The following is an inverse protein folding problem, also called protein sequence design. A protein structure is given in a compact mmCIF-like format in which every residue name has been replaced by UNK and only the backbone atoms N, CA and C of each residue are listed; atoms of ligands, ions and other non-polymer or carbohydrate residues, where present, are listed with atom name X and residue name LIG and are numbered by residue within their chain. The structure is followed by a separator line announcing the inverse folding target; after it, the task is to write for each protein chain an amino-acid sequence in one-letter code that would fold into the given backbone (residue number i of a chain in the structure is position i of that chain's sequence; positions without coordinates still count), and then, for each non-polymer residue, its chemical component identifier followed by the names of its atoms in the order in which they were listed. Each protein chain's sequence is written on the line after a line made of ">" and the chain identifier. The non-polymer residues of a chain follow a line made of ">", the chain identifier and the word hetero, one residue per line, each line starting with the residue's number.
data_IF_638558923837
#
_entry.id   IF_638558923837
#
_cell.length_a   1.000
_cell.length_b   1.000
_cell.length_c   1.000
_cell.angle_alpha   90.00
_cell.angle_beta   90.00
_cell.angle_gamma   90.00
#
_symmetry.space_group_name_H-M   'P 1'
#
loop_
_entity.id
_entity.type
_entity.pdbx_description
1 polymer ?
#
# COMPACT_ATOMS: atom_id res chain seq x y z
N UNK A 1 -19.85 10.05 18.56
CA UNK A 1 -18.73 9.37 17.49
C UNK A 1 -17.52 11.09 17.90
N UNK A 2 -16.30 10.54 17.98
CA UNK A 2 -15.40 11.12 17.86
C UNK A 2 -15.51 12.30 16.74
N UNK A 3 -15.43 13.89 16.67
CA UNK A 3 -15.63 14.83 15.98
C UNK A 3 -13.97 14.81 15.55
N UNK A 4 -14.49 14.85 13.86
CA UNK A 4 -13.02 15.03 13.10
C UNK A 4 -11.85 16.01 13.89
N UNK A 5 -10.68 15.64 13.75
CA UNK A 5 -9.81 16.67 14.34
C UNK A 5 -9.52 18.25 12.94
N UNK A 6 -9.57 17.30 11.90
CA UNK A 6 -9.19 18.54 10.42
C UNK A 6 -10.77 18.28 9.41
N UNK A 7 -10.70 19.28 8.59
CA UNK A 7 -11.98 19.23 7.91
C UNK A 7 -11.31 18.90 6.37
N UNK A 8 -12.05 18.69 5.34
CA UNK A 8 -11.55 18.32 3.92
C UNK A 8 -10.71 19.72 3.51
N UNK A 9 -11.29 21.27 4.11
CA UNK A 9 -10.79 22.26 3.55
C UNK A 9 -9.32 22.73 3.92
N UNK A 10 -8.73 22.27 5.42
CA UNK A 10 -7.87 22.24 5.66
C UNK A 10 -6.77 21.48 4.98
N UNK A 11 -6.97 19.87 4.61
CA UNK A 11 -6.17 19.14 3.62
C UNK A 11 -5.89 20.21 2.43
N UNK A 12 -6.85 20.40 1.71
CA UNK A 12 -6.71 21.33 0.61
C UNK A 12 -5.38 22.26 0.80
N UNK A 13 -5.66 23.24 1.72
CA UNK A 13 -4.75 24.13 2.31
C UNK A 13 -3.64 23.51 2.15
N UNK A 14 -3.50 22.53 2.73
CA UNK A 14 -2.09 22.33 3.55
C UNK A 14 -1.65 21.41 2.42
N UNK A 15 -2.23 21.00 1.37
CA UNK A 15 -1.85 20.58 0.34
C UNK A 15 -0.96 21.55 -1.25
N UNK A 16 -1.73 22.69 -0.92
CA UNK A 16 -1.56 24.07 -1.96
C UNK A 16 -0.29 24.24 -1.19
N UNK A 17 0.16 24.02 -0.47
CA UNK A 17 1.89 24.72 0.85
C UNK A 17 2.87 23.87 -0.17
N UNK A 18 3.89 25.44 -0.61
CA UNK A 18 5.09 25.13 -1.35
C UNK A 18 5.51 23.89 -0.67
N UNK A 19 6.41 23.11 -1.51
CA UNK A 19 7.51 22.18 -1.09
C UNK A 19 8.10 22.09 0.02
N UNK A 20 8.85 23.33 0.58
CA UNK A 20 9.55 23.37 1.46
C UNK A 20 9.03 23.84 2.65
N UNK A 21 7.78 24.51 2.96
CA UNK A 21 6.90 24.38 3.90
C UNK A 21 6.62 22.94 4.54
N UNK A 22 6.43 22.18 3.46
CA UNK A 22 5.59 20.84 3.66
C UNK A 22 6.76 20.15 4.39
N UNK A 23 8.08 20.50 3.95
CA UNK A 23 8.99 19.99 4.69
C UNK A 23 9.34 20.31 5.77
N UNK A 24 9.04 21.35 6.38
CA UNK A 24 9.11 22.04 7.47
C UNK A 24 8.55 21.49 8.38
N UNK A 25 6.79 21.68 8.09
CA UNK A 25 5.90 20.97 8.63
C UNK A 25 6.09 19.50 8.97
N UNK A 26 6.24 18.46 7.86
CA UNK A 26 6.51 17.45 8.23
C UNK A 26 7.55 17.00 9.44
N UNK A 27 9.03 17.56 9.08
CA UNK A 27 9.79 17.41 9.99
C UNK A 27 9.59 17.41 11.57
N UNK A 28 9.00 18.92 11.55
CA UNK A 28 7.81 19.36 13.19
C UNK A 28 7.18 18.24 13.60
N UNK A 29 6.15 17.12 12.51
CA UNK A 29 5.49 16.39 13.21
C UNK A 29 7.09 14.69 13.09
N UNK A 30 7.63 15.00 12.89
CA UNK A 30 9.03 13.54 12.94
C UNK A 30 9.68 14.04 14.67
N UNK A 31 9.30 14.89 14.87
CA UNK A 31 10.57 15.42 15.48
C UNK A 31 9.18 15.40 16.92
N UNK A 32 7.56 16.03 16.89
CA UNK A 32 7.02 15.58 17.79
C UNK A 32 6.56 13.82 18.04
N UNK A 33 7.00 13.20 16.83
CA UNK A 33 6.42 11.75 17.42
C UNK A 33 7.58 11.18 17.92
N UNK A 34 8.87 11.86 17.52
CA UNK A 34 10.01 10.78 17.94
C UNK A 34 10.01 11.31 19.55
N UNK A 35 10.20 12.48 20.03
CA UNK A 35 10.26 13.02 21.14
C UNK A 35 9.03 12.19 22.36
N UNK A 36 7.84 11.99 21.68
CA UNK A 36 6.68 11.09 22.47
C UNK A 36 6.77 9.88 22.64
N UNK A 37 7.82 8.97 21.69
CA UNK A 37 8.10 7.84 21.70
C UNK A 37 9.70 7.86 22.08
N UNK A 38 9.90 8.55 23.06
CA UNK A 38 11.27 8.90 24.08
C UNK A 38 12.33 8.13 22.89
N UNK A 39 12.54 8.70 21.38
CA UNK A 39 13.20 7.89 20.65
C UNK A 39 13.45 6.75 19.91
N UNK A 40 12.03 5.84 20.48
CA UNK A 40 11.82 4.17 20.26
C UNK A 40 10.78 4.54 19.01
N UNK A 41 11.50 4.48 17.64
CA UNK A 41 10.47 4.65 16.58
C UNK A 41 11.12 3.56 15.61
N UNK A 42 10.79 3.75 14.31
CA UNK A 42 11.40 3.14 13.30
C UNK A 42 10.58 3.80 11.78
N UNK A 43 11.52 3.98 10.57
CA UNK A 43 10.69 4.07 9.05
C UNK A 43 10.09 2.82 8.45
N UNK A 44 8.89 2.66 8.37
CA UNK A 44 8.22 1.61 8.11
C UNK A 44 8.47 2.12 6.07
N UNK A 45 9.80 0.81 6.17
CA UNK A 45 10.61 1.38 4.85
C UNK A 45 10.01 0.00 3.32
N UNK A 46 9.37 0.45 2.52
CA UNK A 46 9.09 -0.41 1.49
C UNK A 46 9.95 -0.39 0.25
N UNK A 47 11.29 0.34 0.10
CA UNK A 47 12.11 0.89 -0.76
C UNK A 47 11.16 1.37 -1.98
N UNK A 48 9.44 1.72 -1.87
CA UNK A 48 9.14 2.92 -2.92
C UNK A 48 9.46 4.00 -2.60
N UNK A 49 9.33 4.28 -3.18
CA UNK A 49 9.47 6.12 -3.63
C UNK A 49 9.35 7.16 -2.36
N UNK A 50 7.84 6.87 -2.37
CA UNK A 50 7.21 7.57 -1.02
C UNK A 50 7.58 7.19 0.17
N UNK A 51 8.55 6.01 0.54
CA UNK A 51 8.79 5.82 1.68
C UNK A 51 10.11 6.15 1.69
N UNK A 52 11.18 6.27 1.04
CA UNK A 52 12.65 6.67 0.23
C UNK A 52 12.65 8.08 0.47
N UNK A 53 11.68 8.75 0.51
CA UNK A 53 11.50 10.49 0.79
C UNK A 53 11.41 10.74 2.24
N UNK A 54 10.10 9.50 2.80
CA UNK A 54 10.33 9.66 4.17
C UNK A 54 11.61 9.10 5.17
N UNK A 55 11.62 8.45 4.66
CA UNK A 55 13.66 7.55 5.09
C UNK A 55 14.75 8.80 5.61
N UNK A 56 14.81 9.45 4.08
CA UNK A 56 15.54 10.59 4.21
C UNK A 56 15.51 12.03 5.15
N UNK A 57 13.70 12.13 5.01
CA UNK A 57 13.41 13.30 5.93
C UNK A 57 13.65 12.77 7.45
N UNK A 58 13.41 11.56 8.03
CA UNK A 58 13.55 11.32 9.73
C UNK A 58 14.86 11.51 9.37
N UNK A 59 15.94 10.77 8.42
CA UNK A 59 17.15 10.52 8.42
C UNK A 59 18.25 11.91 9.10
N UNK A 60 17.89 12.92 8.29
CA UNK A 60 18.32 14.27 8.29
C UNK A 60 18.22 14.81 9.35
N UNK A 61 17.51 14.87 10.58
CA UNK A 61 17.25 14.83 11.73
C UNK A 61 17.42 13.78 13.11
N UNK A 62 17.11 12.78 12.25
CA UNK A 62 17.62 11.48 13.51
C UNK A 62 18.69 10.54 12.56
N UNK A 63 19.71 10.37 12.20
CA UNK A 63 20.78 9.55 11.38
C UNK A 63 20.14 8.03 11.95
N UNK A 64 20.04 8.14 13.30
CA UNK A 64 20.35 6.51 13.81
C UNK A 64 19.06 5.76 13.44
N UNK A 65 17.69 6.64 12.84
CA UNK A 65 16.76 5.57 13.62
C UNK A 65 16.46 4.80 12.16
N UNK A 66 15.68 3.31 12.48
CA UNK A 66 15.97 2.28 12.03
C UNK A 66 15.21 2.37 11.04
N UNK A 67 15.25 1.64 9.71
CA UNK A 67 14.33 1.40 8.60
C UNK A 67 14.06 -0.03 8.51
N UNK A 68 12.58 -0.47 8.86
CA UNK A 68 12.32 -1.83 8.97
C UNK A 68 11.26 -1.77 7.71
N UNK A 69 12.08 -3.24 6.61
CA UNK A 69 11.64 -3.48 5.50
C UNK A 69 11.09 -4.90 6.05
N UNK A 70 9.28 -5.27 4.57
CA UNK A 70 9.04 -6.64 5.25
C UNK A 70 8.97 -7.09 3.89
N UNK A 71 10.20 -8.28 3.54
CA UNK A 71 9.92 -8.79 3.06
C UNK A 71 8.92 -9.41 2.22
N UNK A 72 7.86 -9.76 1.53
CA UNK A 72 7.24 -10.57 1.11
C UNK A 72 7.18 -11.27 0.55
N UNK A 73 8.25 -10.92 -0.51
CA UNK A 73 8.79 -12.13 -1.96
C UNK A 73 7.80 -11.23 -3.31
N UNK A 74 6.80 -10.41 -2.66
CA UNK A 74 5.94 -9.67 -3.69
C UNK A 74 6.45 -8.45 -4.31
N UNK A 75 7.53 -7.54 -4.21
CA UNK A 75 8.20 -6.57 -4.15
C UNK A 75 9.29 -6.77 -5.59
N UNK A 76 8.94 -6.02 -6.27
CA UNK A 76 9.76 -5.87 -7.72
C UNK A 76 11.37 -6.41 -7.21
N UNK A 77 12.15 -6.97 -7.98
CA UNK A 77 13.33 -7.36 -7.66
C UNK A 77 14.23 -5.96 -7.60
N UNK A 78 13.92 -4.72 -8.10
CA UNK A 78 14.59 -3.37 -8.26
C UNK A 78 14.80 -2.92 -7.11
N UNK A 79 13.53 -3.28 -6.41
CA UNK A 79 12.95 -2.55 -5.28
C UNK A 79 14.00 -3.23 -4.02
N UNK A 80 14.18 -4.83 -3.96
CA UNK A 80 14.83 -5.13 -2.92
C UNK A 80 16.19 -5.24 -3.24
N UNK A 81 17.10 -5.26 -4.52
CA UNK A 81 18.05 -4.25 -4.70
C UNK A 81 18.58 -2.82 -3.90
N UNK A 82 17.57 -2.40 -4.43
CA UNK A 82 17.71 -0.86 -3.91
C UNK A 82 17.66 -0.98 -2.29
N UNK A 83 16.46 -1.72 -1.56
CA UNK A 83 17.04 -1.40 -0.33
C UNK A 83 18.20 -2.53 0.32
N UNK A 84 18.78 -2.91 -0.75
CA UNK A 84 19.62 -3.84 -0.05
C UNK A 84 21.12 -2.37 0.30
N UNK A 85 20.93 -1.55 -0.53
CA UNK A 85 21.74 -0.53 -0.90
C UNK A 85 21.80 0.45 0.47
N UNK A 86 20.67 0.29 1.14
CA UNK A 86 20.23 1.58 2.37
C UNK A 86 20.95 1.13 3.65
N UNK A 87 21.72 1.78 4.23
CA UNK A 87 22.17 1.26 5.97
C UNK A 87 21.13 1.26 7.01
N UNK A 88 21.40 0.59 7.66
CA UNK A 88 20.43 0.14 9.02
C UNK A 88 18.90 0.14 8.48
N UNK A 89 18.59 -1.13 7.82
CA UNK A 89 17.23 -1.91 7.57
C UNK A 89 17.78 -3.23 8.40
N UNK A 90 16.53 -3.33 9.10
CA UNK A 90 15.88 -4.44 9.53
C UNK A 90 15.18 -5.51 8.71
N UNK A 91 15.72 -6.57 8.46
CA UNK A 91 14.40 -7.05 7.00
C UNK A 91 14.13 -8.08 7.40
N UNK A 92 12.79 -7.92 7.48
CA UNK A 92 11.44 -9.10 8.13
C UNK A 92 11.09 -9.95 7.54
N UNK A 93 10.23 -11.11 7.51
CA UNK A 93 9.66 -11.60 6.84
C UNK A 93 7.89 -12.41 7.03
N UNK A 94 7.39 -12.41 6.29
CA UNK A 94 6.09 -12.60 7.01
C UNK A 94 5.74 -14.28 7.08
N UNK A 95 5.47 -15.30 8.19
CA UNK A 95 5.72 -16.43 8.26
C UNK A 95 4.58 -17.53 7.41
N UNK A 96 4.05 -16.72 6.31
CA UNK A 96 3.34 -17.43 5.37
C UNK A 96 3.92 -16.85 4.17
N UNK A 97 4.77 -17.55 2.81
CA UNK A 97 4.65 -16.90 1.91
C UNK A 97 3.20 -17.00 0.91
N UNK A 98 2.82 -15.90 0.45
CA UNK A 98 1.95 -15.42 -0.98
C UNK A 98 1.19 -17.06 -1.49
N UNK A 99 2.06 -17.60 -1.85
CA UNK A 99 1.14 -18.74 -2.25
C UNK A 99 0.18 -19.65 -1.10
N UNK A 100 0.85 -20.07 -0.07
CA UNK A 100 0.44 -20.41 1.21
C UNK A 100 -0.71 -19.69 1.67
N UNK A 101 -0.70 -18.18 1.55
CA UNK A 101 -1.47 -17.28 1.80
C UNK A 101 -2.76 -17.47 0.86
N UNK A 102 -2.77 -17.71 -0.35
CA UNK A 102 -3.81 -17.93 -1.36
C UNK A 102 -4.35 -19.09 -1.12
N UNK A 103 -3.64 -20.33 -0.55
CA UNK A 103 -3.96 -21.86 -0.33
C UNK A 103 -4.63 -21.56 0.76
N UNK A 104 -4.48 -20.86 2.17
CA UNK A 104 -4.96 -20.40 3.06
C UNK A 104 -6.23 -19.69 3.35
N UNK A 105 -6.45 -18.66 2.70
CA UNK A 105 -7.26 -17.55 2.31
C UNK A 105 -8.22 -17.22 1.29
N UNK A 106 -7.56 -17.45 0.02
CA UNK A 106 -7.51 -17.01 -1.03
C UNK A 106 -7.49 -15.60 -1.54
N UNK A 107 -7.44 -15.62 -2.76
CA UNK A 107 -6.72 -14.62 -3.82
C UNK A 107 -7.65 -13.13 -3.84
N UNK A 108 -6.74 -12.64 -3.64
CA UNK A 108 -6.97 -11.19 -3.25
C UNK A 108 -7.11 -10.40 -4.55
N UNK A 109 -8.52 -9.94 -4.94
CA UNK A 109 -8.96 -9.69 -6.00
C UNK A 109 -9.91 -8.51 -5.77
N UNK A 110 -10.56 -7.72 -6.64
CA UNK A 110 -11.31 -6.75 -6.92
C UNK A 110 -10.62 -5.58 -5.61
N UNK A 111 -11.52 -5.91 -4.42
CA UNK A 111 -11.14 -4.62 -3.38
C UNK A 111 -10.66 -5.13 -2.50
N UNK A 112 -10.46 -4.83 -1.33
CA UNK A 112 -10.11 -5.44 0.32
C UNK A 112 -11.66 -5.73 0.36
N UNK A 113 -12.66 -4.68 0.65
CA UNK A 113 -13.73 -4.57 1.16
C UNK A 113 -14.82 -6.03 0.54
N UNK A 114 -14.78 -5.66 -0.85
CA UNK A 114 -15.25 -6.61 -1.76
C UNK A 114 -14.81 -7.85 -1.40
N UNK A 115 -13.55 -8.02 -1.60
CA UNK A 115 -13.24 -9.57 -1.23
C UNK A 115 -13.27 -10.35 0.31
N UNK A 116 -13.18 -9.35 1.21
CA UNK A 116 -13.84 -9.34 2.74
C UNK A 116 -15.20 -9.65 3.00
N UNK A 117 -16.15 -9.13 2.42
CA UNK A 117 -17.89 -9.59 2.16
C UNK A 117 -18.12 -10.43 1.48
N UNK A 118 -16.83 -11.27 0.56
CA UNK A 118 -17.27 -12.44 -0.05
C UNK A 118 -17.10 -13.76 0.61
N UNK A 119 -15.65 -13.29 1.10
CA UNK A 119 -15.16 -14.38 2.30
C UNK A 119 -16.14 -14.72 3.11
N UNK A 120 -16.74 -13.39 3.83
CA UNK A 120 -17.70 -13.65 4.64
C UNK A 120 -19.25 -13.89 4.32
N UNK A 121 -19.14 -13.88 2.71
CA UNK A 121 -20.75 -14.72 2.14
C UNK A 121 -20.56 -15.98 2.23
N UNK A 122 -19.41 -16.54 1.85
CA UNK A 122 -18.84 -18.12 1.42
C UNK A 122 -19.22 -18.64 3.01
N UNK A 123 -18.93 -18.25 4.04
CA UNK A 123 -18.59 -18.77 5.26
C UNK A 123 -19.87 -18.49 5.79
N UNK A 124 -20.92 -17.39 5.38
CA UNK A 124 -21.78 -17.48 6.29
C UNK A 124 -23.32 -16.48 5.14
N UNK A 125 -23.74 -17.43 4.35
CA UNK A 125 -24.52 -17.01 3.47
C UNK A 125 -25.95 -15.99 3.93
N UNK A 126 -26.10 -15.65 5.40
CA UNK A 126 -26.91 -15.27 6.09
C UNK A 126 -26.46 -13.74 6.38
N UNK A 127 -25.30 -13.73 6.22
CA UNK A 127 -24.95 -12.23 7.18
C UNK A 127 -25.17 -11.13 6.21
N UNK A 128 -24.79 -10.27 7.10
CA UNK A 128 -25.07 -8.68 6.00
C UNK A 128 -24.56 -8.70 5.03
N UNK A 129 -23.43 -9.41 5.29
CA UNK A 129 -21.89 -9.00 4.34
C UNK A 129 -22.56 -9.31 3.06
N UNK A 130 -22.82 -10.52 3.15
CA UNK A 130 -23.83 -11.45 1.66
C UNK A 130 -24.86 -10.98 1.00
N UNK A 131 -25.70 -10.42 2.41
CA UNK A 131 -26.89 -9.74 1.49
C UNK A 131 -26.52 -8.15 0.98
N UNK A 132 -25.50 -7.28 1.52
CA UNK A 132 -24.82 -6.23 0.69
C UNK A 132 -24.15 -6.52 -0.64
N UNK A 133 -23.61 -7.91 -0.51
CA UNK A 133 -22.65 -8.04 -2.02
C UNK A 133 -24.40 -8.68 -2.81
N UNK A 134 -25.04 -9.11 -2.40
CA UNK A 134 -26.01 -9.74 -3.54
C UNK A 134 -26.99 -8.69 -3.59
N UNK A 135 -26.77 -7.17 -3.22
CA UNK A 135 -27.67 -6.32 -3.58
C UNK A 135 -28.91 -6.08 -2.91
N UNK A 136 -29.20 -7.17 -1.65
CA UNK A 136 -30.60 -7.42 -1.33
C UNK A 136 -30.73 -6.28 -0.49
N UNK A 137 -29.77 -5.48 0.47
CA UNK A 137 -30.00 -4.19 1.02
C UNK A 137 -28.73 -3.07 0.82
N UNK A 138 -29.07 -2.03 0.40
CA UNK A 138 -28.25 -1.06 -0.21
C UNK A 138 -27.50 -0.57 0.58
N UNK A 139 -26.32 -0.30 -0.23
CA UNK A 139 -24.61 0.05 0.36
C UNK A 139 -24.30 1.26 -0.20
N UNK A 140 -24.35 2.25 0.05
CA UNK A 140 -23.99 3.27 -1.11
C UNK A 140 -22.94 3.85 -0.30
N UNK A 141 -21.59 3.12 0.06
CA UNK A 141 -20.54 3.28 0.51
C UNK A 141 -19.67 1.96 0.27
N UNK A 142 -19.74 0.80 0.13
CA UNK A 142 -18.96 -0.03 -0.86
C UNK A 142 -19.22 -0.52 -2.17
N UNK A 143 -20.06 0.21 -2.81
CA UNK A 143 -20.78 0.05 -4.26
C UNK A 143 -21.35 -1.64 -4.58
N UNK A 144 -22.58 -2.31 -3.78
CA UNK A 144 -22.62 -3.51 -3.37
C UNK A 144 -24.00 -3.65 -4.14
N UNK A 145 -23.92 -3.09 -5.70
CA UNK A 145 -25.80 -3.24 -6.16
C UNK A 145 -25.44 -4.90 -6.68
N UNK A 146 -24.96 -5.87 -6.07
CA UNK A 146 -25.55 -6.87 -6.89
C UNK A 146 -23.92 -7.43 -7.67
N UNK A 147 -23.49 -6.31 -8.19
CA UNK A 147 -22.56 -6.24 -8.87
C UNK A 147 -21.39 -7.38 -9.49
N UNK A 148 -20.97 -8.16 -8.05
CA UNK A 148 -20.11 -8.76 -7.35
C UNK A 148 -20.57 -10.12 -7.11
N UNK A 149 -21.77 -10.15 -6.77
CA UNK A 149 -22.59 -11.31 -6.43
C UNK A 149 -21.92 -12.57 -7.53
N UNK A 150 -21.78 -12.82 -8.27
CA UNK A 150 -21.40 -14.00 -8.68
C UNK A 150 -20.08 -14.73 -8.62
N UNK A 151 -19.42 -13.47 -7.61
CA UNK A 151 -17.87 -14.01 -6.62
C UNK A 151 -18.24 -14.98 -5.86
N UNK A 152 -19.84 -14.94 -4.69
CA UNK A 152 -19.76 -16.06 -4.27
C UNK A 152 -19.69 -17.40 -4.40
N UNK A 153 -20.08 -17.92 -6.17
CA UNK A 153 -20.05 -19.36 -6.82
C UNK A 153 -18.51 -19.43 -7.08
N UNK A 154 -17.64 -18.13 -6.99
CA UNK A 154 -16.38 -18.55 -7.58
C UNK A 154 -15.75 -20.18 -7.30
N UNK A 155 -15.36 -20.69 -8.43
CA UNK A 155 -14.37 -22.10 -7.68
C UNK A 155 -13.45 -21.80 -7.30
N UNK A 156 -12.78 -20.72 -6.34
CA UNK A 156 -12.02 -20.49 -5.63
C UNK A 156 -11.86 -19.22 -4.42
N UNK A 157 -11.72 -19.83 -3.58
CA UNK A 157 -11.34 -18.68 -2.61
C UNK A 157 -11.33 -17.64 -2.63
N UNK A 158 -11.75 -16.62 -2.12
CA UNK A 158 -11.20 -14.72 -2.59
C UNK A 158 -11.04 -14.29 -0.75
N UNK A 159 -10.61 -13.47 -0.57
CA UNK A 159 -10.03 -12.65 0.56
C UNK A 159 -9.24 -11.53 1.10
N UNK A 160 -9.15 -10.78 1.53
CA UNK A 160 -8.39 -9.45 1.68
C UNK A 160 -7.65 -9.77 2.68
N UNK A 161 -7.18 -11.50 3.24
CA UNK A 161 -6.45 -11.68 4.53
C UNK A 161 -4.68 -11.48 4.24
N UNK A 162 -4.73 -11.18 2.72
CA UNK A 162 -3.15 -11.52 2.47
C UNK A 162 -2.35 -10.30 2.92
N UNK A 163 -2.84 -8.50 3.00
CA UNK A 163 -2.24 -7.60 3.72
C UNK A 163 -1.96 -7.86 4.86
N UNK A 164 -3.11 -8.15 5.77
CA UNK A 164 -2.61 -8.34 7.58
C UNK A 164 -1.45 -9.68 7.54
N UNK A 165 -1.74 -10.77 7.26
CA UNK A 165 -0.89 -11.66 7.01
C UNK A 165 0.83 -11.36 6.91
N UNK A 166 0.44 -11.05 5.87
CA UNK A 166 1.89 -10.85 5.19
C UNK A 166 2.49 -9.47 5.24
N UNK A 167 1.97 -8.53 5.76
CA UNK A 167 2.55 -7.04 6.49
C UNK A 167 2.53 -6.23 7.98
N UNK A 168 0.99 -6.42 8.31
CA UNK A 168 0.48 -5.69 9.32
C UNK A 168 0.73 -6.65 10.27
N UNK A 169 0.72 -8.29 10.54
CA UNK A 169 0.51 -9.21 11.46
C UNK A 169 2.58 -9.21 11.79
N UNK A 170 2.88 -8.89 10.53
CA UNK A 170 4.79 -8.90 10.86
C UNK A 170 5.08 -7.50 11.44
N UNK A 171 4.53 -6.32 10.76
CA UNK A 171 4.71 -5.40 12.09
C UNK A 171 4.46 -5.25 13.43
N UNK A 172 3.16 -5.94 13.61
CA UNK A 172 2.53 -5.88 14.99
C UNK A 172 4.05 -6.58 15.62
N UNK A 173 4.36 -7.77 15.00
CA UNK A 173 5.33 -8.80 16.05
C UNK A 173 6.49 -8.28 16.55
N UNK A 174 7.08 -7.34 15.44
CA UNK A 174 8.13 -6.26 15.44
C UNK A 174 7.63 -5.32 16.44
N UNK A 175 6.86 -4.85 16.17
CA UNK A 175 6.89 -3.37 17.25
C UNK A 175 6.00 -3.86 18.61
N UNK A 176 5.77 -5.30 18.88
CA UNK A 176 5.94 -6.05 20.18
C UNK A 176 6.68 -6.23 20.74
N UNK A 177 8.04 -6.88 20.23
CA UNK A 177 9.18 -7.01 20.72
C UNK A 177 10.28 -6.21 20.70
N UNK A 178 10.18 -5.31 20.59
CA UNK A 178 10.97 -3.75 20.24
C UNK A 178 10.44 -2.71 20.90
N UNK A 179 9.32 -2.35 20.97
CA UNK A 179 8.55 -1.48 21.87
C UNK A 179 8.80 -0.17 20.61
N UNK A 180 9.03 -0.68 19.43
CA UNK A 180 9.35 0.61 18.78
C UNK A 180 7.44 1.22 18.14
N UNK A 181 7.68 2.08 17.49
CA UNK A 181 6.16 2.85 16.75
C UNK A 181 6.84 3.34 15.41
N UNK A 182 6.04 2.61 14.52
CA UNK A 182 5.89 3.47 12.97
C UNK A 182 5.48 4.54 12.79
N UNK A 183 6.83 5.24 11.68
CA UNK A 183 6.37 6.36 10.99
C UNK A 183 6.37 5.20 9.56
N UNK A 184 5.20 6.22 8.91
CA UNK A 184 4.74 5.78 7.65
C UNK A 184 4.78 6.31 6.61
N UNK A 185 4.96 6.28 5.22
CA UNK A 185 4.96 7.23 4.24
C UNK A 185 3.50 7.16 3.74
N UNK A 186 2.68 7.45 3.97
CA UNK A 186 0.98 7.11 3.32
C UNK A 186 0.43 8.46 3.37
N UNK A 187 0.03 8.89 2.42
CA UNK A 187 -0.54 10.10 1.66
C UNK A 187 -2.12 10.41 1.65
N UNK A 188 -2.83 11.24 2.24
CA UNK A 188 -4.15 11.04 1.85
C UNK A 188 -4.58 11.17 0.81
N UNK A 189 -4.09 11.74 -0.27
CA UNK A 189 -4.97 11.95 -1.58
C UNK A 189 -4.57 10.24 -2.51
N UNK A 190 -4.13 9.32 -1.81
CA UNK A 190 -3.80 8.11 -2.17
C UNK A 190 -5.67 7.06 -2.11
N UNK A 191 -6.32 7.08 -1.34
CA UNK A 191 -7.49 6.70 -0.54
C UNK A 191 -8.41 7.40 -0.12
N UNK A 192 -9.86 7.38 -0.20
CA UNK A 192 -10.68 7.93 1.16
C UNK A 192 -10.44 7.51 2.48
N UNK A 193 -10.28 6.16 2.22
CA UNK A 193 -9.68 5.40 3.91
C UNK A 193 -8.43 6.33 4.49
N UNK A 194 -7.70 6.81 3.84
CA UNK A 194 -6.45 7.57 4.14
C UNK A 194 -6.90 8.67 4.32
N UNK A 195 -7.75 9.90 3.70
CA UNK A 195 -8.48 10.95 4.23
C UNK A 195 -8.77 10.85 5.07
N UNK A 196 -9.88 10.22 5.20
CA UNK A 196 -10.85 9.64 6.43
C UNK A 196 -9.73 9.48 8.14
N UNK A 197 -9.02 9.03 7.67
CA UNK A 197 -7.87 8.50 8.71
C UNK A 197 -7.15 9.54 9.14
N UNK A 198 -6.79 10.62 8.09
CA UNK A 198 -5.94 11.72 8.33
C UNK A 198 -6.80 13.44 9.09
N UNK A 199 -8.06 13.05 8.26
CA UNK A 199 -9.16 14.03 9.24
C UNK A 199 -9.62 13.80 10.45
N UNK A 200 -9.48 12.63 10.59
CA UNK A 200 -9.83 12.10 12.31
C UNK A 200 -8.26 12.29 13.29
N UNK A 201 -7.35 11.90 12.23
CA UNK A 201 -6.23 11.83 13.58
C UNK A 201 -5.42 12.55 13.43
N UNK A 202 -5.13 13.29 12.33
CA UNK A 202 -3.76 14.25 11.75
C UNK A 202 -2.49 13.88 11.46
N UNK A 203 -1.86 14.24 11.61
CA UNK A 203 -0.15 13.16 10.88
C UNK A 203 -0.07 12.37 12.24
N UNK A 204 0.51 12.87 13.34
CA UNK A 204 0.57 11.74 14.67
C UNK A 204 -0.50 11.37 15.12
N UNK A 205 -0.88 10.02 14.80
CA UNK A 205 -2.05 9.44 15.62
C UNK A 205 -2.07 8.91 16.93
N UNK A 206 -1.57 9.96 18.58
CA UNK A 206 -0.84 9.45 19.58
C UNK A 206 -1.81 8.16 20.42
N UNK A 207 -3.25 8.69 20.12
CA UNK A 207 -4.55 8.05 20.59
C UNK A 207 -5.37 6.81 20.08
N UNK A 208 -4.17 6.33 19.31
CA UNK A 208 -4.98 5.29 18.32
C UNK A 208 -4.77 4.06 19.02
N UNK A 209 -5.66 3.06 18.88
CA UNK A 209 -5.61 1.67 19.48
C UNK A 209 -3.85 1.15 19.02
N UNK A 210 -3.57 1.24 17.51
CA UNK A 210 -2.10 1.57 17.05
C UNK A 210 -1.48 2.60 16.38
N UNK A 211 -1.02 3.22 17.90
CA UNK A 211 -0.44 4.49 16.83
C UNK A 211 0.64 4.34 16.00
N UNK A 212 0.59 5.12 15.23
CA UNK A 212 1.75 5.52 14.06
C UNK A 212 1.06 6.90 13.49
N UNK A 213 2.33 7.60 12.96
CA UNK A 213 2.76 8.57 12.48
C UNK A 213 2.69 8.65 10.78
N UNK A 214 1.93 9.62 10.39
CA UNK A 214 2.20 9.66 9.00
C UNK A 214 2.43 11.00 8.39
N UNK A 215 3.22 11.22 8.81
CA UNK A 215 4.03 12.60 8.68
C UNK A 215 4.00 13.63 7.07
N UNK A 216 3.91 12.71 6.38
CA UNK A 216 3.63 12.75 5.01
C UNK A 216 1.74 12.93 4.06
N UNK A 217 1.24 12.94 4.92
CA UNK A 217 -0.06 12.75 4.90
C UNK A 217 -0.56 13.81 4.02
N UNK A 218 -0.36 14.78 3.88
CA UNK A 218 -0.79 15.80 3.31
C UNK A 218 0.04 16.36 1.77
N UNK A 219 1.10 15.61 1.35
CA UNK A 219 1.95 15.37 0.75
C UNK A 219 0.65 14.98 -0.45
N UNK A 220 1.24 15.08 -1.85
CA UNK A 220 1.10 14.69 -2.94
C UNK A 220 2.14 14.09 -3.98
N UNK A 221 1.86 13.45 -5.11
CA UNK A 221 3.00 12.68 -5.65
C UNK A 221 3.52 13.64 -6.51
N UNK A 222 3.15 14.72 -6.45
CA UNK A 222 4.26 15.86 -6.95
C UNK A 222 5.54 16.14 -6.40
N UNK A 223 5.03 15.99 -4.84
CA UNK A 223 5.55 16.68 -3.90
C UNK A 223 6.72 15.56 -3.79
N UNK A 224 6.39 14.23 -3.89
CA UNK A 224 7.77 13.53 -3.93
C UNK A 224 8.54 13.45 -4.97
N UNK A 225 8.25 13.35 -6.26
CA UNK A 225 9.04 13.59 -7.26
C UNK A 225 9.85 14.57 -7.61
N UNK A 226 9.39 15.98 -7.22
CA UNK A 226 10.12 16.73 -6.72
C UNK A 226 10.88 17.14 -6.21
N UNK A 227 10.86 16.54 -4.66
CA UNK A 227 12.04 15.96 -3.68
C UNK A 227 12.95 15.08 -4.16
N UNK A 228 12.26 13.95 -4.43
CA UNK A 228 13.87 13.56 -5.18
C UNK A 228 14.64 14.19 -5.91
N UNK A 229 13.95 14.70 -7.29
CA UNK A 229 14.73 15.56 -7.64
C UNK A 229 15.46 16.74 -7.30
N UNK A 230 15.27 17.70 -6.63
CA UNK A 230 15.29 18.19 -5.98
C UNK A 230 17.11 18.19 -4.78
N UNK A 231 16.34 16.98 -3.92
CA UNK A 231 17.53 16.41 -2.74
C UNK A 231 18.28 15.37 -3.30
N UNK A 232 18.14 15.11 -4.76
CA UNK A 232 18.84 14.48 -5.75
C UNK A 232 18.99 12.72 -4.75
N UNK A 233 17.88 12.04 -4.16
CA UNK A 233 18.22 11.13 -3.55
C UNK A 233 17.85 10.00 -4.53
N UNK A 234 18.92 8.83 -4.09
CA UNK A 234 18.51 7.66 -4.72
C UNK A 234 17.18 7.01 -4.36
N UNK A 235 16.84 6.23 -5.25
CA UNK A 235 15.53 5.83 -5.86
C UNK A 235 15.86 4.49 -6.70
N UNK A 236 14.63 3.37 -6.54
CA UNK A 236 14.71 1.92 -6.97
C UNK A 236 14.81 2.16 -8.66
N UNK A 237 15.39 1.86 -9.66
CA UNK A 237 15.42 1.47 -10.61
C UNK A 237 13.88 0.78 -11.68
N UNK A 238 13.09 0.42 -10.86
CA UNK A 238 12.02 0.33 -11.79
C UNK A 238 11.06 1.55 -11.76
N UNK A 239 11.36 2.49 -10.93
CA UNK A 239 10.74 4.06 -11.39
C UNK A 239 11.45 4.58 -13.13
N UNK A 240 12.10 4.18 -13.45
CA UNK A 240 12.87 4.47 -14.48
C UNK A 240 13.07 6.00 -14.12
N UNK A 241 13.53 6.89 -15.15
CA UNK A 241 14.03 8.20 -14.80
C UNK A 241 12.24 9.08 -14.32
N UNK A 242 12.64 10.19 -13.86
CA UNK A 242 11.47 11.46 -13.23
C UNK A 242 12.05 12.50 -14.26
N UNK A 243 10.97 12.37 -15.42
CA UNK A 243 11.30 13.79 -16.10
C UNK A 243 9.41 14.57 -15.62
N UNK A 244 10.03 16.13 -16.77
CA UNK A 244 8.65 16.95 -16.53
C UNK A 244 7.64 17.24 -18.07
N UNK A 245 6.70 16.73 -17.65
CA UNK A 245 6.26 16.64 -18.83
C UNK A 245 5.66 18.31 -19.31
N UNK A 246 5.04 18.63 -20.79
CA UNK A 246 5.22 20.30 -21.11
C UNK A 246 4.77 21.10 -20.20
N UNK A 247 3.86 20.60 -19.60
CA UNK A 247 2.90 21.54 -18.23
C UNK A 247 4.05 21.77 -17.06
N UNK A 248 5.10 20.86 -16.90
CA UNK A 248 5.53 21.47 -15.55
C UNK A 248 5.89 20.10 -14.74
N UNK A 249 4.60 18.88 -15.15
CA UNK A 249 4.49 17.73 -14.24
C UNK A 249 5.45 16.97 -14.04
N UNK A 250 5.82 16.29 -13.15
CA UNK A 250 6.64 15.20 -12.84
C UNK A 250 6.02 14.07 -12.86
N UNK A 251 6.41 12.90 -13.85
CA UNK A 251 6.20 11.94 -13.87
C UNK A 251 7.45 10.57 -13.95
N UNK A 252 7.03 9.64 -13.62
CA UNK A 252 8.35 8.56 -13.71
C UNK A 252 8.03 7.81 -15.68
N UNK A 253 9.28 7.42 -15.79
CA UNK A 253 8.91 6.70 -17.35
C UNK A 253 8.92 5.22 -17.10
N UNK A 254 9.22 4.66 -16.12
CA UNK A 254 9.04 3.40 -15.20
C UNK A 254 7.39 2.70 -14.56
N UNK A 255 7.42 2.27 -13.93
CA UNK A 255 6.30 2.48 -12.70
C UNK A 255 5.83 3.33 -11.82
N UNK A 256 4.42 3.83 -12.28
CA UNK A 256 3.82 5.32 -10.89
C UNK A 256 4.02 4.82 -10.06
N UNK A 257 3.97 3.74 -9.43
CA UNK A 257 3.79 2.81 -8.10
C UNK A 257 4.23 1.04 -7.98
N UNK A 258 4.40 1.04 -7.20
CA UNK A 258 5.07 0.15 -6.68
C UNK A 258 4.70 -0.82 -5.64
N UNK A 259 3.16 -1.25 -6.18
CA UNK A 259 2.63 -2.46 -5.16
C UNK A 259 2.77 -4.03 -5.23
N UNK A 260 2.20 -4.90 -4.71
CA UNK A 260 2.64 -6.34 -4.82
C UNK A 260 2.58 -6.65 -6.40
N UNK A 261 3.54 -7.13 -6.86
CA UNK A 261 3.41 -7.43 -8.56
C UNK A 261 2.50 -8.56 -8.74
N UNK A 262 1.63 -9.04 -7.92
CA UNK A 262 0.70 -10.50 -8.04
C UNK A 262 -0.43 -9.77 -7.67
N UNK A 263 -0.71 -8.72 -6.98
CA UNK A 263 -2.08 -8.11 -6.39
C UNK A 263 -3.19 -8.12 -7.50
N UNK A 264 -4.40 -8.79 -7.56
CA UNK A 264 -5.51 -8.45 -7.89
C UNK A 264 -6.34 -7.41 -7.70
N UNK A 265 -5.65 -6.68 -6.45
CA UNK A 265 -6.88 -5.18 -6.22
C UNK A 265 -6.59 -4.25 -6.81
N UNK A 266 -7.82 -3.79 -7.53
CA UNK A 266 -8.03 -2.89 -8.31
C UNK A 266 -7.26 -2.90 -9.81
N UNK A 267 -7.03 -4.03 -10.34
CA UNK A 267 -6.47 -4.88 -11.14
C UNK A 267 -7.19 -4.41 -12.86
N UNK A 268 -8.87 -4.56 -11.97
CA UNK A 268 -10.11 -4.31 -13.20
C UNK A 268 -10.06 -2.80 -13.32
N UNK A 269 -9.87 -1.95 -12.89
CA UNK A 269 -10.02 -0.55 -12.86
C UNK A 269 -8.75 0.41 -13.86
N UNK A 270 -7.94 -0.87 -14.08
CA UNK A 270 -6.55 -0.46 -14.71
C UNK A 270 -6.89 -0.04 -16.28
N UNK A 271 -6.09 1.15 -16.89
CA UNK A 271 -6.05 1.20 -18.55
C UNK A 271 -5.20 0.49 -18.85
N UNK A 272 -5.95 0.10 -20.00
CA UNK A 272 -4.54 -1.09 -20.40
C UNK A 272 -3.42 -0.33 -21.32
N UNK A 273 -2.04 -0.94 -20.95
CA UNK A 273 -2.07 -1.71 -20.51
C UNK A 273 -1.89 -1.99 -18.99
N UNK A 274 -2.37 -2.96 -18.59
CA UNK A 274 -2.53 -2.83 -17.26
C UNK A 274 -1.18 -3.71 -16.38
N UNK A 275 -1.43 -3.77 -15.13
CA UNK A 275 -0.23 -4.45 -13.73
C UNK A 275 0.46 -5.64 -14.78
N UNK A 276 -0.55 -6.30 -14.78
CA UNK A 276 -0.43 -7.99 -15.40
C UNK A 276 0.14 -7.84 -16.91
N UNK A 277 -0.48 -6.90 -17.95
CA UNK A 277 0.13 -7.09 -19.00
C UNK A 277 1.65 -6.06 -19.26
N UNK A 278 1.84 -4.85 -18.25
CA UNK A 278 3.20 -4.52 -17.98
C UNK A 278 4.19 -5.66 -17.09
N UNK A 279 3.76 -6.59 -16.59
CA UNK A 279 4.67 -7.57 -15.48
C UNK A 279 5.13 -8.59 -17.17
N UNK A 280 4.22 -8.92 -17.56
CA UNK A 280 4.51 -9.78 -18.57
C UNK A 280 5.96 -9.15 -19.61
N UNK A 281 5.39 -7.36 -19.99
CA UNK A 281 6.47 -6.97 -21.04
C UNK A 281 7.88 -6.94 -19.69
N UNK A 282 7.77 -6.54 -18.73
CA UNK A 282 9.39 -6.11 -17.91
C UNK A 282 9.67 -7.24 -17.11
N UNK A 283 9.18 -8.35 -16.59
CA UNK A 283 9.48 -8.93 -15.67
C UNK A 283 8.55 -10.54 -16.37
N UNK A 284 8.83 -10.90 -17.20
CA UNK A 284 7.89 -12.29 -18.05
C UNK A 284 8.34 -13.59 -16.85
N UNK A 285 9.53 -13.59 -16.31
CA UNK A 285 9.67 -14.98 -15.69
C UNK A 285 8.70 -14.75 -14.23
N UNK A 286 8.31 -13.37 -13.72
CA UNK A 286 7.96 -13.38 -12.22
C UNK A 286 5.98 -13.43 -13.33
N UNK A 287 5.69 -12.96 -14.38
CA UNK A 287 4.37 -13.35 -15.46
C UNK A 287 4.61 -14.66 -15.02
N UNK A 288 5.05 -15.16 -15.91
CA UNK A 288 4.70 -16.63 -15.81
C UNK A 288 4.71 -17.31 -14.65
N UNK A 289 4.83 -17.27 -13.75
CA UNK A 289 5.16 -17.92 -12.31
C UNK A 289 3.98 -17.70 -11.89
N UNK A 290 3.24 -16.16 -12.03
CA UNK A 290 2.02 -15.53 -11.27
C UNK A 290 0.75 -16.18 -12.29
N UNK A 291 0.70 -16.54 -13.76
CA UNK A 291 0.03 -16.86 -14.33
C UNK A 291 -0.24 -18.75 -14.38
N UNK A 292 0.64 -19.20 -14.06
CA UNK A 292 0.98 -20.80 -14.31
C UNK A 292 0.09 -20.91 -13.42
N UNK A 293 -0.48 -22.32 -13.95
CA UNK A 293 -1.61 -22.87 -13.08
C UNK A 293 -1.25 -23.44 -11.85
N UNK A 294 -2.31 -23.86 -10.80
CA UNK A 294 -1.56 -23.92 -9.17
C UNK A 294 -0.76 -25.78 -9.37
N UNK A 295 -1.49 -26.75 -10.04
CA UNK A 295 -1.00 -27.98 -10.28
C UNK A 295 0.48 -28.14 -10.34
N UNK A 296 0.64 -26.50 -11.65
CA UNK A 296 1.68 -27.56 -12.11
C UNK A 296 3.10 -25.84 -10.75
N UNK A 297 2.34 -25.61 -9.94
CA UNK A 297 3.60 -24.96 -9.37
C UNK A 297 3.46 -23.55 -9.32
N UNK A 298 2.52 -23.11 -10.26
CA UNK A 298 2.43 -21.37 -10.03
C UNK A 298 1.34 -21.13 -9.31
N UNK A 299 0.99 -19.93 -9.71
CA UNK A 299 -0.20 -19.20 -8.60
C UNK A 299 -1.67 -19.11 -9.04
N UNK A 300 -1.44 -20.05 -10.49
CA UNK A 300 -3.08 -20.03 -11.21
C UNK A 300 -3.78 -18.95 -11.05
N UNK A 301 -3.55 -17.58 -11.22
CA UNK A 301 -3.81 -16.09 -11.51
C UNK A 301 -4.75 -16.24 -12.77
N UNK A 302 -4.31 -16.78 -13.80
CA UNK A 302 -4.49 -16.75 -15.45
C UNK A 302 -6.12 -16.99 -14.92
N UNK A 303 -6.32 -18.25 -14.50
CA UNK A 303 -8.14 -18.61 -14.32
C UNK A 303 -8.65 -17.94 -13.32
N UNK A 304 -8.15 -17.25 -12.19
CA UNK A 304 -8.98 -16.10 -11.82
C UNK A 304 -9.14 -14.73 -12.28
N UNK A 305 -8.21 -13.92 -13.41
CA UNK A 305 -8.52 -12.87 -14.02
C UNK A 305 -9.13 -13.09 -14.77
N UNK A 306 -9.29 -14.28 -15.85
CA UNK A 306 -10.43 -14.84 -16.87
C UNK A 306 -11.87 -14.78 -16.09
N UNK A 307 -12.11 -15.71 -14.90
CA UNK A 307 -13.07 -15.26 -14.19
C UNK A 307 -13.97 -13.56 -14.17
N UNK A 308 -12.85 -12.97 -13.59
CA UNK A 308 -13.61 -11.28 -13.42
C UNK A 308 -13.13 -10.43 -14.73
N UNK A 309 -12.71 -11.22 -15.94
CA UNK A 309 -12.88 -10.80 -17.44
C UNK A 309 -11.74 -9.50 -17.16
N UNK A 310 -10.22 -9.69 -16.62
CA UNK A 310 -9.42 -8.97 -17.00
C UNK A 310 -8.40 -9.65 -17.60
N UNK A 311 -8.05 -8.53 -18.82
CA UNK A 311 -7.13 -9.38 -19.71
C UNK A 311 -5.51 -9.44 -19.08
N UNK A 312 -4.65 -10.16 -19.27
CA UNK A 312 -3.12 -10.49 -18.45
C UNK A 312 -2.33 -10.48 -20.03
N UNK A 313 -2.62 -10.17 -21.49
CA UNK A 313 -1.60 -10.54 -22.24
C UNK A 313 -1.72 -9.55 -23.01
#
# INVERSE_FOLDING_TARGET
>A
MRDNKYTPEDLKIMQSWSLERKIQVTQTRIIEWYQRNNGKVYVSFSGGKDSTVLLDLVRRIYPDVPAVFIDTGLEYPELREFVKTIQNVTWLKPEMNFRKVIETYGYPIISKNIAGFISSAKRNPDCIRAKYIRGEIPNTIFGGNGRWAFLIDAPFEISDRCCYVMKKDTAHKYEKQTGEKPIIATMACESQMRKMSWLKNGCNAFDATNPVSTPMSFWTEQDVLQYIKESDIPYASVYGDIKQDKNGKYYTTGCNRTGCVFCGFGCHLEKEPNRFQRLKQTHPKLWSYCMKPWDEGGLGMKEVLDYIGVKYE
#
